data_IF_861893183644
#
_entry.id   IF_861893183644
#
_cell.length_a   1.000
_cell.length_b   1.000
_cell.length_c   1.000
_cell.angle_alpha   90.00
_cell.angle_beta   90.00
_cell.angle_gamma   90.00
#
_symmetry.space_group_name_H-M   'P 1'
#
loop_
_entity.id
_entity.type
_entity.pdbx_description
1 polymer ?
#
# COMPACT_ATOMS: atom_id res chain seq x y z
N UNK A 1 -32.32 -28.27 -10.67
CA UNK A 1 -31.56 -28.46 -9.79
C UNK A 1 -29.96 -28.79 -10.79
N UNK A 2 -29.18 -27.56 -11.00
CA UNK A 2 -28.09 -28.17 -11.73
C UNK A 2 -26.81 -28.58 -10.38
N UNK A 3 -26.70 -30.00 -10.63
CA UNK A 3 -25.26 -30.43 -9.89
C UNK A 3 -24.50 -29.60 -10.60
N UNK A 4 -23.65 -29.35 -8.78
CA UNK A 4 -22.29 -28.27 -9.61
C UNK A 4 -21.26 -29.52 -10.11
N UNK A 5 -20.36 -28.72 -10.97
CA UNK A 5 -19.59 -29.66 -11.82
C UNK A 5 -18.76 -30.39 -10.71
N UNK A 6 -18.40 -31.78 -10.95
CA UNK A 6 -17.23 -32.37 -9.54
C UNK A 6 -15.91 -31.77 -9.40
N UNK A 7 -15.43 -30.89 -10.36
CA UNK A 7 -13.99 -30.21 -9.99
C UNK A 7 -14.47 -28.87 -9.13
N UNK A 8 -15.80 -28.08 -9.33
CA UNK A 8 -16.10 -26.72 -8.54
C UNK A 8 -15.84 -27.24 -7.31
N UNK A 9 -16.17 -28.72 -6.50
CA UNK A 9 -16.31 -29.09 -5.84
C UNK A 9 -15.08 -29.36 -4.64
N UNK A 10 -14.43 -29.75 -5.88
CA UNK A 10 -13.10 -30.48 -5.61
C UNK A 10 -12.21 -29.04 -5.15
N UNK A 11 -11.91 -27.77 -5.96
CA UNK A 11 -11.47 -26.76 -5.63
C UNK A 11 -11.96 -25.86 -4.41
N UNK A 12 -13.40 -26.20 -4.04
CA UNK A 12 -13.85 -25.43 -2.69
C UNK A 12 -13.49 -26.27 -1.70
N UNK A 13 -13.32 -27.61 -1.92
CA UNK A 13 -12.50 -28.57 -0.56
C UNK A 13 -11.32 -27.72 -0.32
N UNK A 14 -10.40 -27.69 -1.12
CA UNK A 14 -9.00 -27.63 -1.40
C UNK A 14 -9.09 -26.07 -0.39
N UNK A 15 -9.72 -24.99 -1.41
CA UNK A 15 -9.72 -23.52 -1.04
C UNK A 15 -10.44 -23.17 0.47
N UNK A 16 -11.38 -24.28 0.81
CA UNK A 16 -11.55 -24.20 2.61
C UNK A 16 -10.76 -23.81 3.55
N UNK A 17 -9.74 -24.39 3.96
CA UNK A 17 -8.84 -24.42 5.19
C UNK A 17 -8.25 -22.39 4.87
N UNK A 18 -7.97 -22.31 3.39
CA UNK A 18 -7.81 -20.80 3.21
C UNK A 18 -8.35 -19.73 3.60
N UNK A 19 -10.12 -20.24 3.42
CA UNK A 19 -10.85 -19.47 3.23
C UNK A 19 -10.95 -18.91 4.47
N UNK A 20 -11.29 -20.37 5.49
CA UNK A 20 -11.53 -20.12 6.63
C UNK A 20 -10.02 -19.17 7.44
N UNK A 21 -8.95 -19.15 7.02
CA UNK A 21 -8.09 -18.34 7.52
C UNK A 21 -8.29 -17.20 7.20
N UNK A 22 -8.24 -16.69 5.80
CA UNK A 22 -8.85 -15.12 5.49
C UNK A 22 -9.64 -15.01 6.71
N UNK A 23 -10.69 -14.97 6.40
CA UNK A 23 -12.20 -14.83 7.26
C UNK A 23 -11.71 -14.76 9.06
N UNK A 24 -10.88 -15.26 9.37
CA UNK A 24 -10.60 -15.45 10.83
C UNK A 24 -9.57 -14.27 10.66
N UNK A 25 -8.63 -13.57 10.24
CA UNK A 25 -7.65 -13.03 9.83
C UNK A 25 -8.82 -11.15 9.90
N UNK A 26 -9.51 -11.67 8.63
CA UNK A 26 -10.39 -10.46 8.33
C UNK A 26 -11.12 -9.94 9.90
N UNK A 27 -11.86 -11.03 10.58
CA UNK A 27 -12.36 -10.87 11.38
C UNK A 27 -11.34 -10.07 12.61
N UNK A 28 -10.10 -10.59 12.97
CA UNK A 28 -9.41 -10.22 13.71
C UNK A 28 -8.67 -8.70 13.76
N UNK A 29 -8.62 -8.88 11.89
CA UNK A 29 -7.92 -7.12 11.72
C UNK A 29 -9.29 -6.14 11.30
N UNK A 30 -10.83 -6.55 10.89
CA UNK A 30 -11.66 -5.87 10.61
C UNK A 30 -11.87 -4.55 12.12
N UNK A 31 -12.31 -5.08 13.26
CA UNK A 31 -12.36 -4.32 14.10
C UNK A 31 -11.42 -3.08 14.39
N UNK A 32 -10.19 -3.97 14.85
CA UNK A 32 -9.17 -2.92 14.60
C UNK A 32 -8.79 -1.94 13.92
N UNK A 33 -8.95 -2.02 12.46
CA UNK A 33 -8.74 -1.62 11.22
C UNK A 33 -9.81 -0.35 11.02
N UNK A 34 -11.15 -0.77 11.53
CA UNK A 34 -12.47 0.09 11.37
C UNK A 34 -12.15 1.23 12.79
N UNK A 35 -11.85 0.63 14.20
CA UNK A 35 -11.51 1.60 15.37
C UNK A 35 -10.15 2.82 14.97
N UNK A 36 -9.64 2.50 14.16
CA UNK A 36 -8.13 2.97 13.94
C UNK A 36 -8.82 4.37 12.75
N UNK A 37 -9.53 3.14 11.62
CA UNK A 37 -10.18 4.56 10.72
C UNK A 37 -11.07 5.83 11.40
N UNK A 38 -11.47 5.20 12.20
CA UNK A 38 -12.62 6.13 12.86
C UNK A 38 -12.01 7.43 13.78
N UNK A 39 -11.09 6.87 14.55
CA UNK A 39 -9.90 7.43 14.96
C UNK A 39 -9.27 8.59 14.61
N UNK A 40 -8.95 8.13 13.55
CA UNK A 40 -8.20 9.07 12.31
C UNK A 40 -9.15 9.92 11.45
N UNK A 41 -10.31 9.46 11.72
CA UNK A 41 -11.47 10.01 10.67
C UNK A 41 -11.87 11.66 11.89
N UNK A 42 -11.92 10.75 13.21
CA UNK A 42 -11.95 11.61 14.59
C UNK A 42 -11.00 12.79 14.19
N UNK A 43 -9.58 12.68 14.54
CA UNK A 43 -8.88 13.39 14.06
C UNK A 43 -8.46 14.58 13.47
N UNK A 44 -8.80 13.93 12.12
CA UNK A 44 -9.25 14.57 10.75
C UNK A 44 -10.26 15.83 10.84
N UNK A 45 -11.15 15.43 11.26
CA UNK A 45 -12.27 16.83 11.52
C UNK A 45 -12.38 17.65 12.89
N UNK A 46 -10.86 17.35 13.90
CA UNK A 46 -10.72 18.00 14.80
C UNK A 46 -9.53 19.35 14.58
N UNK A 47 -8.79 18.46 13.43
CA UNK A 47 -7.27 19.15 13.22
C UNK A 47 -7.60 20.35 11.69
N UNK A 48 -7.14 21.58 11.71
CA UNK A 48 -7.33 22.20 11.06
C UNK A 48 -6.60 21.70 10.00
N UNK A 49 -7.03 22.16 8.55
CA UNK A 49 -6.20 21.64 7.60
C UNK A 49 -5.25 22.18 7.12
N UNK A 50 -4.12 23.43 7.34
CA UNK A 50 -3.10 24.04 7.50
C UNK A 50 -1.91 22.82 8.21
N UNK A 51 -2.25 22.95 9.81
CA UNK A 51 -1.50 22.29 11.17
C UNK A 51 -1.83 20.64 10.83
N UNK A 52 -2.65 19.98 10.08
CA UNK A 52 -2.30 18.50 9.60
C UNK A 52 -1.59 18.74 8.20
N UNK A 53 -1.36 19.65 6.85
CA UNK A 53 -0.73 20.08 6.19
C UNK A 53 0.56 19.81 6.71
N UNK A 54 1.03 20.43 7.37
CA UNK A 54 1.77 20.52 8.42
C UNK A 54 2.54 19.07 9.16
N UNK A 55 1.15 18.17 9.71
CA UNK A 55 2.03 17.70 10.27
C UNK A 55 2.52 16.29 9.60
N UNK A 56 1.46 16.47 7.95
CA UNK A 56 1.94 15.45 7.22
C UNK A 56 2.91 15.68 6.41
N UNK A 57 3.63 16.99 6.64
CA UNK A 57 4.95 17.24 5.92
C UNK A 57 5.76 17.24 6.48
N UNK A 58 5.97 17.07 8.11
CA UNK A 58 6.92 16.82 9.39
C UNK A 58 6.78 15.27 9.10
N UNK A 59 5.83 14.38 8.97
CA UNK A 59 5.72 13.04 8.53
C UNK A 59 6.93 12.20 7.67
N UNK A 60 6.43 12.75 6.65
CA UNK A 60 7.07 12.67 4.84
C UNK A 60 8.82 13.33 5.24
N UNK A 61 9.27 14.38 6.40
CA UNK A 61 10.31 14.53 6.60
C UNK A 61 10.89 13.60 6.99
N UNK A 62 10.43 12.78 7.63
CA UNK A 62 11.23 11.90 9.31
C UNK A 62 11.40 10.64 8.69
N UNK A 63 9.87 10.20 8.07
CA UNK A 63 9.88 9.00 7.51
C UNK A 63 9.23 8.27 6.26
N UNK A 64 9.32 9.56 5.41
CA UNK A 64 8.58 9.55 3.91
C UNK A 64 9.90 8.59 3.03
N UNK A 65 10.83 7.86 3.27
CA UNK A 65 11.75 7.24 2.83
C UNK A 65 11.17 5.67 3.32
N UNK A 66 11.33 5.70 4.55
CA UNK A 66 11.18 4.25 4.67
C UNK A 66 9.61 3.84 3.96
N UNK A 67 8.33 4.50 3.75
CA UNK A 67 7.30 4.16 2.59
C UNK A 67 7.34 4.62 1.85
N UNK A 68 7.86 4.33 0.88
CA UNK A 68 8.50 4.93 -0.76
C UNK A 68 7.20 4.48 -1.78
N UNK A 69 7.18 2.69 -1.81
CA UNK A 69 6.19 2.12 -2.26
C UNK A 69 4.95 2.61 -2.09
N UNK A 70 4.23 3.16 -0.75
CA UNK A 70 3.41 3.59 -0.34
C UNK A 70 3.04 4.99 -0.77
N UNK A 71 4.06 5.77 -0.75
CA UNK A 71 3.93 7.47 -1.28
C UNK A 71 3.99 7.23 -2.72
N UNK A 72 4.78 6.54 -3.61
CA UNK A 72 4.35 5.98 -4.80
C UNK A 72 3.22 5.43 -5.37
N UNK A 73 2.68 4.71 -4.29
CA UNK A 73 1.35 4.14 -4.94
C UNK A 73 0.02 5.30 -4.65
N UNK A 74 -0.07 6.26 -3.90
CA UNK A 74 -0.56 7.32 -3.40
C UNK A 74 -0.70 8.44 -4.76
N UNK A 75 0.83 8.47 -5.13
CA UNK A 75 0.78 9.52 -6.51
C UNK A 75 0.15 8.79 -7.50
N UNK A 76 0.62 7.05 -7.87
CA UNK A 76 0.15 6.85 -9.18
C UNK A 76 -1.24 7.14 -8.80
N UNK A 77 -2.00 6.16 -7.77
CA UNK A 77 -3.55 6.36 -7.76
C UNK A 77 -4.11 7.62 -8.38
N UNK A 78 -3.81 8.85 -7.62
CA UNK A 78 -4.33 9.84 -8.13
C UNK A 78 -3.81 10.63 -9.35
N UNK A 79 -2.82 9.92 -10.15
CA UNK A 79 -2.21 10.40 -11.73
C UNK A 79 -2.81 9.18 -12.48
N UNK A 80 -3.59 8.07 -12.45
CA UNK A 80 -3.89 6.86 -12.95
C UNK A 80 -5.56 6.77 -13.07
N UNK A 81 -6.00 7.79 -12.93
CA UNK A 81 -7.61 7.63 -12.06
C UNK A 81 -8.57 7.08 -10.75
N UNK A 82 -7.55 6.97 -9.96
CA UNK A 82 -8.64 6.59 -8.43
C UNK A 82 -9.43 7.03 -8.35
N UNK A 83 -10.18 8.23 -8.68
CA UNK A 83 -11.57 9.05 -8.86
C UNK A 83 -12.56 7.66 -9.49
N UNK A 84 -11.99 7.11 -10.58
CA UNK A 84 -13.09 5.75 -10.79
C UNK A 84 -12.97 4.77 -10.17
N UNK A 85 -12.06 4.53 -9.35
CA UNK A 85 -11.78 3.11 -7.97
C UNK A 85 -12.65 3.76 -7.16
N UNK A 86 -12.67 5.16 -6.80
CA UNK A 86 -13.47 5.51 -5.75
C UNK A 86 -14.94 5.36 -5.70
N UNK A 87 -15.27 5.51 -7.25
CA UNK A 87 -16.75 5.51 -7.53
C UNK A 87 -17.30 3.80 -7.15
N UNK A 88 -16.53 3.39 -7.76
CA UNK A 88 -16.82 1.81 -7.95
C UNK A 88 -16.68 1.06 -6.22
N UNK A 89 -15.69 1.80 -5.60
CA UNK A 89 -15.46 1.27 -3.98
C UNK A 89 -17.13 1.99 -3.10
N UNK A 90 -17.96 3.35 -3.82
CA UNK A 90 -18.76 3.39 -3.54
C UNK A 90 -20.14 2.60 -3.76
N UNK A 91 -20.19 2.91 -5.14
CA UNK A 91 -21.47 1.60 -5.70
C UNK A 91 -20.97 0.22 -5.00
N UNK A 92 -19.86 -0.53 -4.48
CA UNK A 92 -19.86 -1.54 -4.02
C UNK A 92 -20.12 -1.41 -1.94
N UNK A 93 -19.61 -0.36 -1.76
CA UNK A 93 -20.53 0.02 -0.47
C UNK A 93 -21.77 -0.05 0.00
N UNK A 94 -22.61 0.94 -1.34
CA UNK A 94 -24.12 0.97 -1.45
C UNK A 94 -24.72 -0.59 -1.46
N UNK A 95 -24.28 -1.09 -2.44
CA UNK A 95 -24.71 -2.78 -2.60
C UNK A 95 -24.30 -3.28 -1.34
N UNK A 96 -23.66 -3.25 -0.60
CA UNK A 96 -22.88 -4.18 0.72
C UNK A 96 -24.13 -3.51 1.49
N UNK A 97 -24.64 -2.33 1.95
CA UNK A 97 -25.55 -1.41 2.67
C UNK A 97 -26.72 -2.26 2.88
N UNK A 98 -27.23 -1.98 1.17
CA UNK A 98 -28.51 -2.60 0.67
C UNK A 98 -28.96 -4.15 0.87
N UNK A 99 -27.10 -5.14 1.35
CA UNK A 99 -27.02 -6.67 1.33
C UNK A 99 -27.90 -6.88 3.18
N UNK A 100 -27.11 -5.45 3.50
CA UNK A 100 -26.86 -5.78 5.09
C UNK A 100 -28.41 -4.94 5.71
N UNK A 101 -29.50 -4.70 5.42
CA UNK A 101 -30.56 -3.84 5.28
C UNK A 101 -31.27 -5.62 5.27
N UNK A 102 -31.68 -5.81 4.05
CA UNK A 102 -32.29 -6.56 3.74
C UNK A 102 -31.88 -7.96 4.75
N UNK A 103 -30.59 -8.16 5.30
CA UNK A 103 -30.83 -9.35 5.88
C UNK A 103 -30.90 -9.06 7.27
N UNK A 104 -31.16 -7.97 7.99
CA UNK A 104 -31.66 -7.38 8.59
C UNK A 104 -32.94 -7.75 8.92
N UNK A 105 -33.95 -7.36 7.75
CA UNK A 105 -35.16 -7.27 7.67
C UNK A 105 -35.85 -8.42 7.55
N UNK A 106 -35.47 -9.73 6.62
CA UNK A 106 -35.45 -10.94 6.93
C UNK A 106 -34.96 -11.13 8.42
N UNK A 107 -34.17 -11.26 9.09
CA UNK A 107 -33.78 -11.61 10.19
C UNK A 107 -35.11 -11.61 11.59
N UNK A 108 -35.75 -9.92 11.36
CA UNK A 108 -36.75 -9.47 12.15
C UNK A 108 -38.12 -10.32 11.71
N UNK A 109 -38.44 -10.73 10.19
CA UNK A 109 -39.22 -12.08 10.21
C UNK A 109 -39.28 -12.85 10.56
N UNK A 110 -37.82 -13.58 10.91
CA UNK A 110 -37.76 -14.97 11.29
C UNK A 110 -37.48 -15.35 12.75
N UNK A 111 -37.39 -14.05 13.42
CA UNK A 111 -37.44 -14.07 14.82
C UNK A 111 -38.48 -14.78 15.80
N UNK A 112 -39.58 -14.97 15.25
CA UNK A 112 -40.73 -15.52 15.91
C UNK A 112 -41.06 -16.99 15.53
N UNK A 113 -40.07 -17.63 14.54
CA UNK A 113 -41.08 -19.09 14.10
C UNK A 113 -39.94 -20.12 14.26
N UNK A 114 -38.27 -20.42 13.80
CA UNK A 114 -38.00 -21.51 13.28
C UNK A 114 -36.32 -21.51 13.41
N UNK A 115 -36.06 -23.15 14.59
CA UNK A 115 -34.83 -23.44 14.58
C UNK A 115 -34.68 -23.87 13.02
N UNK A 116 -33.67 -23.58 11.96
CA UNK A 116 -33.17 -23.95 10.76
C UNK A 116 -31.95 -24.64 10.72
N UNK A 117 -32.20 -25.63 9.93
CA UNK A 117 -30.78 -26.21 9.86
C UNK A 117 -29.08 -25.43 9.52
N UNK A 118 -28.07 -25.21 9.86
CA UNK A 118 -27.26 -24.10 9.24
C UNK A 118 -27.17 -24.26 7.76
N UNK A 119 -26.79 -25.44 7.06
CA UNK A 119 -26.71 -25.28 5.88
C UNK A 119 -28.56 -24.33 4.64
N UNK A 120 -29.77 -24.25 5.45
CA UNK A 120 -30.17 -24.07 5.03
C UNK A 120 -30.62 -22.63 5.15
N UNK A 121 -29.87 -21.85 6.26
CA UNK A 121 -29.76 -20.84 6.44
C UNK A 121 -28.58 -20.08 5.92
N UNK A 122 -27.61 -20.48 5.87
CA UNK A 122 -26.66 -20.24 4.65
C UNK A 122 -27.37 -20.57 3.29
N UNK A 123 -28.34 -20.89 2.48
CA UNK A 123 -28.53 -20.68 1.40
C UNK A 123 -29.89 -19.50 1.44
N UNK A 124 -30.49 -19.21 2.20
CA UNK A 124 -31.35 -18.39 2.53
C UNK A 124 -30.89 -16.93 2.54
N UNK A 125 -29.83 -16.94 3.70
CA UNK A 125 -28.96 -15.71 3.16
C UNK A 125 -28.40 -15.39 2.58
N UNK A 126 -27.74 -16.34 1.53
CA UNK A 126 -27.24 -15.75 0.22
C UNK A 126 -28.37 -15.52 -0.54
N UNK A 127 -29.54 -16.10 -1.03
CA UNK A 127 -30.59 -15.54 -1.51
C UNK A 127 -31.32 -14.17 -1.82
N UNK A 128 -31.14 -13.63 -0.01
CA UNK A 128 -31.71 -12.58 0.17
C UNK A 128 -30.75 -11.41 -0.31
N UNK A 129 -29.32 -11.70 -0.03
CA UNK A 129 -28.03 -10.94 -0.47
C UNK A 129 -28.44 -10.47 -1.59
N UNK A 130 -28.71 -11.78 -2.50
CA UNK A 130 -28.56 -11.73 -4.17
C UNK A 130 -29.76 -11.22 -5.01
N UNK A 131 -30.99 -11.37 -3.85
CA UNK A 131 -31.95 -10.86 -4.48
C UNK A 131 -32.42 -8.79 -4.16
N UNK A 132 -31.09 -8.85 -2.96
CA UNK A 132 -31.18 -7.12 -2.70
C UNK A 132 -30.16 -6.23 -3.17
N UNK A 133 -29.19 -7.26 -4.02
CA UNK A 133 -28.01 -6.53 -4.50
C UNK A 133 -28.57 -6.27 -6.76
N UNK A 134 -27.81 -5.41 -6.88
CA UNK A 134 -27.77 -5.42 -8.32
C UNK A 134 -26.86 -6.30 -9.13
N UNK A 135 -26.88 -7.50 -9.61
CA UNK A 135 -25.61 -8.32 -9.97
C UNK A 135 -24.39 -7.69 -11.01
N UNK A 136 -24.97 -6.62 -11.85
CA UNK A 136 -24.64 -5.78 -12.76
C UNK A 136 -23.43 -4.66 -12.49
N UNK A 137 -24.32 -4.16 -11.23
CA UNK A 137 -23.48 -3.33 -10.95
C UNK A 137 -22.38 -3.64 -9.56
N UNK A 138 -22.49 -5.12 -9.35
CA UNK A 138 -21.63 -5.37 -8.65
C UNK A 138 -20.26 -5.78 -9.20
N UNK A 139 -21.03 -6.88 -10.24
CA UNK A 139 -19.78 -7.31 -11.04
C UNK A 139 -19.27 -6.27 -11.91
N UNK A 140 -19.60 -4.88 -11.86
CA UNK A 140 -18.97 -3.82 -12.91
C UNK A 140 -18.11 -3.40 -11.83
N UNK A 141 -18.10 -3.13 -10.66
CA UNK A 141 -17.70 -2.18 -9.45
C UNK A 141 -16.41 -3.74 -9.49
N UNK A 142 -16.80 -4.71 -9.12
CA UNK A 142 -15.82 -6.07 -8.53
C UNK A 142 -14.60 -5.54 -9.83
N UNK A 143 -14.94 -5.44 -11.25
CA UNK A 143 -14.42 -5.58 -12.73
C UNK A 143 -13.38 -4.41 -12.59
N UNK A 144 -14.20 -3.34 -11.98
CA UNK A 144 -13.29 -2.15 -11.96
C UNK A 144 -12.57 -1.54 -11.09
N UNK A 145 -12.50 -2.70 -9.87
CA UNK A 145 -11.67 -2.65 -8.71
C UNK A 145 -10.60 -3.17 -8.97
N UNK A 146 -10.87 -4.23 -9.59
CA UNK A 146 -9.36 -5.16 -10.12
C UNK A 146 -8.36 -4.44 -11.08
N UNK A 147 -9.33 -4.02 -12.52
CA UNK A 147 -8.82 -3.17 -13.62
C UNK A 147 -7.65 -1.95 -13.12
N UNK A 148 -8.48 -1.13 -12.06
CA UNK A 148 -7.54 -0.05 -11.38
C UNK A 148 -6.61 -0.36 -10.17
N UNK A 149 -6.81 -1.52 -9.57
CA UNK A 149 -5.64 -2.09 -8.38
C UNK A 149 -4.77 -2.59 -9.82
N UNK A 150 -4.51 -3.43 -10.54
CA UNK A 150 -3.98 -4.16 -11.81
C UNK A 150 -2.98 -2.59 -12.64
N UNK A 151 -4.09 -1.73 -13.23
CA UNK A 151 -3.29 -0.47 -13.64
C UNK A 151 -2.06 0.37 -12.70
N UNK A 152 -2.99 0.53 -11.15
CA UNK A 152 -2.02 1.06 -10.35
C UNK A 152 -0.76 -0.03 -9.82
N UNK A 153 -0.42 -1.27 -9.62
CA UNK A 153 0.46 -1.82 -10.07
C UNK A 153 1.25 -1.87 -11.21
N UNK A 154 0.88 -1.63 -11.92
CA UNK A 154 1.78 -1.33 -13.57
C UNK A 154 2.23 -0.04 -13.54
N UNK A 155 1.39 0.66 -12.95
CA UNK A 155 2.12 2.20 -12.62
C UNK A 155 3.56 2.20 -11.62
N UNK A 156 2.89 1.41 -10.65
CA UNK A 156 4.48 1.32 -9.40
C UNK A 156 5.49 0.44 -10.07
N UNK A 157 4.90 -0.38 -10.58
CA UNK A 157 6.09 -1.29 -11.40
C UNK A 157 7.31 -0.42 -12.93
N UNK A 158 6.41 0.15 -13.52
CA UNK A 158 7.06 0.80 -14.46
C UNK A 158 8.07 2.10 -13.67
N UNK A 159 7.42 2.38 -12.60
CA UNK A 159 8.62 3.72 -11.64
C UNK A 159 9.64 3.23 -11.12
N UNK A 160 9.60 1.43 -10.52
CA UNK A 160 10.64 1.24 -10.09
C UNK A 160 11.68 -0.21 -11.05
N UNK A 161 11.09 -0.19 -12.32
CA UNK A 161 11.37 -1.26 -13.72
C UNK A 161 12.61 -0.96 -13.69
N UNK A 162 13.59 0.45 -13.61
CA UNK A 162 15.34 0.63 -13.70
C UNK A 162 15.77 0.29 -13.00
N UNK A 163 15.07 0.50 -11.62
CA UNK A 163 16.00 -0.05 -10.23
C UNK A 163 15.98 -1.61 -10.50
N UNK A 164 15.00 -2.22 -10.67
CA UNK A 164 14.79 -3.27 -10.41
C UNK A 164 15.96 -4.03 -11.61
N UNK A 165 15.66 -3.74 -12.58
CA UNK A 165 16.88 -3.92 -14.12
C UNK A 165 18.28 -3.51 -13.93
N UNK A 166 18.78 -2.67 -13.29
CA UNK A 166 20.08 -2.39 -13.02
C UNK A 166 20.57 -3.50 -11.19
N UNK A 167 19.39 -3.46 -10.53
CA UNK A 167 19.73 -4.64 -9.67
C UNK A 167 20.03 -6.36 -10.35
N UNK A 168 19.41 -6.47 -11.27
CA UNK A 168 19.31 -7.97 -11.57
C UNK A 168 20.61 -7.81 -12.88
N UNK A 169 20.93 -6.92 -13.61
CA UNK A 169 22.34 -6.38 -14.05
C UNK A 169 23.53 -6.80 -13.50
N UNK A 170 23.65 -6.08 -12.33
CA UNK A 170 24.76 -5.61 -11.13
C UNK A 170 25.04 -7.42 -10.93
N UNK A 171 23.95 -8.61 -10.01
CA UNK A 171 23.90 -10.03 -9.97
C UNK A 171 24.26 -10.61 -11.19
N UNK A 172 23.81 -10.30 -11.99
CA UNK A 172 24.87 -10.94 -13.48
C UNK A 172 26.02 -10.98 -13.81
N UNK A 173 26.47 -9.88 -13.37
CA UNK A 173 28.02 -9.73 -13.44
C UNK A 173 28.67 -10.00 -12.52
N UNK A 174 27.96 -9.89 -11.23
CA UNK A 174 28.75 -10.69 -9.85
C UNK A 174 28.52 -12.29 -9.90
N UNK A 175 28.08 -12.95 -10.85
CA UNK A 175 27.83 -14.23 -10.94
C UNK A 175 29.12 -14.74 -10.67
N UNK A 176 29.58 -14.81 -11.94
CA UNK A 176 31.20 -15.45 -12.67
C UNK A 176 32.39 -15.61 -11.20
N UNK A 177 32.69 -14.38 -10.81
CA UNK A 177 33.63 -14.20 -9.29
C UNK A 177 32.64 -14.41 -8.43
N UNK A 178 31.63 -14.16 -7.91
CA UNK A 178 31.07 -15.49 -6.88
C UNK A 178 30.72 -16.55 -7.19
N UNK A 179 30.29 -17.26 -8.04
CA UNK A 179 30.33 -18.67 -8.32
C UNK A 179 31.66 -19.44 -8.08
N UNK A 180 32.98 -18.58 -8.33
CA UNK A 180 34.44 -19.42 -8.20
C UNK A 180 34.75 -19.46 -6.87
N UNK A 181 34.70 -18.45 -5.94
CA UNK A 181 34.59 -18.35 -4.39
C UNK A 181 33.62 -19.36 -4.34
N UNK A 182 32.04 -19.60 -4.65
CA UNK A 182 31.63 -19.99 -3.68
C UNK A 182 31.39 -21.51 -3.91
N UNK A 183 31.41 -21.98 -5.16
CA UNK A 183 31.14 -23.53 -5.39
C UNK A 183 31.65 -24.52 -4.65
N UNK A 184 33.04 -24.15 -4.61
CA UNK A 184 34.24 -25.20 -3.87
C UNK A 184 33.23 -25.38 -2.36
N UNK A 185 32.89 -24.10 -1.69
CA UNK A 185 32.83 -24.32 -0.48
C UNK A 185 31.08 -25.07 -0.27
N UNK A 186 30.18 -24.79 -1.24
CA UNK A 186 28.68 -25.62 -1.60
C UNK A 186 28.97 -27.06 -1.92
N UNK A 187 30.12 -26.96 -2.60
CA UNK A 187 30.12 -28.52 -2.97
C UNK A 187 30.97 -29.54 -2.26
N UNK A 188 31.70 -28.76 -0.86
CA UNK A 188 32.02 -29.50 0.05
C UNK A 188 30.53 -29.42 1.20
N UNK A 189 29.73 -29.25 0.95
CA UNK A 189 29.11 -28.89 2.78
C UNK A 189 27.52 -29.87 2.16
N UNK A 190 28.00 -29.74 0.35
CA UNK A 190 26.39 -30.52 -0.06
C UNK A 190 26.87 -32.06 -1.10
N UNK A 191 25.81 -33.38 -0.74
CA UNK A 191 25.76 -34.44 -1.19
C UNK A 191 25.89 -34.31 -2.44
N UNK A 192 26.34 -35.01 -3.27
CA UNK A 192 26.74 -35.26 -5.00
C UNK A 192 25.48 -34.55 -5.51
N UNK A 193 24.23 -35.35 -5.32
CA UNK A 193 22.96 -35.28 -6.18
C UNK A 193 22.51 -33.87 -6.03
N UNK A 194 22.49 -33.13 -4.78
CA UNK A 194 22.23 -31.32 -5.08
C UNK A 194 23.64 -30.62 -5.49
N UNK A 195 24.45 -31.23 -6.14
CA UNK A 195 25.40 -30.24 -6.90
C UNK A 195 24.96 -29.75 -8.01
N UNK A 196 23.64 -30.11 -8.80
CA UNK A 196 22.95 -29.44 -10.07
C UNK A 196 22.49 -27.94 -9.72
N UNK A 197 21.84 -28.01 -8.09
CA UNK A 197 21.15 -26.72 -7.84
C UNK A 197 22.26 -25.94 -6.87
N UNK A 198 23.13 -25.94 -6.79
CA UNK A 198 24.58 -25.17 -6.51
C UNK A 198 24.47 -24.06 -7.34
N UNK A 199 24.10 -23.67 -8.46
CA UNK A 199 24.28 -23.01 -9.75
C UNK A 199 23.62 -22.05 -9.62
N UNK A 200 21.83 -22.97 -9.17
CA UNK A 200 20.58 -21.93 -8.96
C UNK A 200 20.64 -21.34 -7.87
N UNK A 201 21.34 -21.36 -6.84
CA UNK A 201 21.49 -20.96 -5.65
C UNK A 201 21.70 -19.95 -5.20
N UNK A 202 23.56 -19.94 -5.98
CA UNK A 202 24.15 -18.12 -5.94
C UNK A 202 23.26 -17.84 -6.70
N UNK A 203 22.69 -17.92 -8.23
CA UNK A 203 21.87 -17.13 -8.94
C UNK A 203 21.10 -15.97 -8.02
N UNK A 204 20.33 -16.86 -7.32
CA UNK A 204 19.12 -16.83 -6.68
C UNK A 204 19.18 -15.55 -5.64
N UNK A 205 20.61 -16.06 -4.63
CA UNK A 205 21.09 -15.47 -3.53
C UNK A 205 21.83 -14.12 -4.04
N UNK A 206 22.32 -13.98 -5.23
CA UNK A 206 22.83 -12.79 -5.59
C UNK A 206 22.12 -12.00 -6.09
N UNK A 207 20.88 -12.28 -7.07
CA UNK A 207 19.58 -11.05 -7.30
C UNK A 207 18.57 -11.28 -6.04
N UNK A 208 18.47 -11.73 -4.77
CA UNK A 208 18.33 -11.28 -4.04
C UNK A 208 18.57 -10.22 -3.27
N UNK A 209 20.22 -10.57 -3.35
CA UNK A 209 20.74 -9.50 -3.06
C UNK A 209 21.01 -7.93 -3.28
N UNK A 210 21.12 -8.03 -4.56
CA UNK A 210 21.19 -7.11 -5.24
C UNK A 210 19.63 -6.02 -5.47
N UNK A 211 18.42 -6.59 -5.45
CA UNK A 211 17.27 -6.32 -5.09
C UNK A 211 17.09 -5.93 -3.71
N UNK A 212 17.72 -5.86 -2.88
CA UNK A 212 17.84 -6.00 -0.79
C UNK A 212 18.11 -4.23 -1.80
N UNK A 213 19.42 -4.79 -1.86
CA UNK A 213 20.55 -3.24 -2.10
C UNK A 213 20.05 -2.27 -3.12
N UNK A 214 19.36 -2.40 -4.00
CA UNK A 214 18.63 -1.35 -4.96
C UNK A 214 17.12 -0.94 -3.91
N UNK A 215 16.70 -1.86 -3.57
CA UNK A 215 16.04 -0.83 -2.63
C UNK A 215 16.16 -0.24 -1.26
N UNK A 216 17.44 -0.33 -0.50
CA UNK A 216 18.10 0.67 -0.20
C UNK A 216 18.57 1.89 -0.52
N UNK A 217 18.97 1.74 -1.90
CA UNK A 217 19.59 2.76 -2.69
C UNK A 217 18.02 3.79 -2.75
N UNK A 218 16.84 2.97 -3.36
CA UNK A 218 15.86 4.00 -3.90
C UNK A 218 15.02 4.27 -2.20
N UNK A 219 15.16 3.81 -1.15
CA UNK A 219 14.89 4.69 -0.27
C UNK A 219 15.49 5.37 0.17
N UNK A 220 16.79 6.02 0.06
CA UNK A 220 17.36 7.04 0.05
C UNK A 220 17.31 8.21 -0.98
N UNK A 221 16.82 7.73 -2.09
CA UNK A 221 16.37 8.71 -3.22
C UNK A 221 14.60 9.18 -2.57
N UNK A 222 13.84 8.56 -2.52
CA UNK A 222 12.84 8.62 -1.64
C UNK A 222 12.80 9.51 -0.35
N UNK A 223 13.63 9.38 0.13
CA UNK A 223 14.26 10.01 1.99
C UNK A 223 14.20 11.74 1.13
N UNK A 224 15.01 11.74 0.11
CA UNK A 224 15.65 12.99 -0.58
C UNK A 224 13.87 13.82 -0.84
N UNK A 225 13.70 13.10 -1.71
CA UNK A 225 12.28 13.66 -2.41
C UNK A 225 11.12 14.12 -1.13
N UNK A 226 10.69 13.58 -0.65
CA UNK A 226 9.65 13.06 0.80
C UNK A 226 11.23 14.16 1.48
N UNK A 227 11.52 14.20 1.80
CA UNK A 227 12.57 15.48 2.81
C UNK A 227 11.84 16.87 2.24
N UNK A 228 11.97 17.14 0.82
CA UNK A 228 12.15 18.51 0.84
C UNK A 228 10.56 18.46 0.53
N UNK A 229 9.79 17.62 -0.03
CA UNK A 229 8.19 17.77 -0.15
C UNK A 229 7.97 18.13 1.21
N UNK A 230 8.13 17.33 2.44
CA UNK A 230 7.53 17.62 3.12
C UNK A 230 7.39 18.82 4.31
N UNK A 231 8.89 19.24 3.96
CA UNK A 231 9.86 20.52 4.40
C UNK A 231 9.30 21.69 3.61
N UNK A 232 8.60 21.69 1.98
CA UNK A 232 7.62 22.90 1.75
C UNK A 232 6.70 22.68 2.18
N UNK A 233 5.53 21.67 2.62
CA UNK A 233 5.12 21.81 3.21
C UNK A 233 4.13 21.83 4.45
N UNK A 234 5.71 21.91 5.61
CA UNK A 234 5.90 22.44 6.89
C UNK A 234 5.96 23.80 6.57
N UNK A 235 7.03 24.54 5.86
CA UNK A 235 7.77 26.22 6.24
C UNK A 235 6.01 26.73 5.25
N UNK A 236 5.05 25.89 4.21
CA UNK A 236 4.14 26.65 3.89
C UNK A 236 3.41 26.98 4.62
N UNK A 237 2.85 25.89 5.60
CA UNK A 237 2.36 25.86 6.68
C UNK A 237 2.45 26.80 8.10
N UNK A 238 3.86 26.60 8.33
CA UNK A 238 4.34 27.89 9.40
C UNK A 238 4.17 29.10 9.40
N UNK A 239 4.68 29.34 7.93
CA UNK A 239 4.04 30.93 7.21
C UNK A 239 2.86 31.40 7.59
N UNK A 240 1.88 30.52 6.87
CA UNK A 240 0.09 30.88 7.19
C UNK A 240 -0.30 31.01 8.63
N UNK A 241 0.73 30.47 9.63
CA UNK A 241 0.25 30.29 11.15
C UNK A 241 1.03 31.49 11.31
N UNK A 242 1.80 31.81 11.52
CA UNK A 242 2.46 33.41 11.39
C UNK A 242 1.31 34.36 11.47
N UNK A 243 1.29 34.42 9.90
CA UNK A 243 -0.22 35.51 9.45
C UNK A 243 -1.56 35.76 9.79
N UNK A 244 -1.77 34.34 10.45
CA UNK A 244 -3.24 33.91 11.10
C UNK A 244 -2.93 34.73 12.62
N UNK A 245 -1.91 35.02 13.06
CA UNK A 245 -1.61 35.18 14.49
C UNK A 245 -1.78 33.72 15.75
N UNK A 246 0.12 34.39 16.16
CA UNK A 246 0.31 32.51 17.06
C UNK A 246 0.06 33.50 18.21
N UNK A 247 -0.84 32.69 19.05
CA UNK A 247 -1.79 33.22 20.20
C UNK A 247 -0.23 33.56 21.61
N UNK A 248 0.68 32.64 21.55
CA UNK A 248 1.72 32.64 22.29
C UNK A 248 3.18 33.96 21.92
N UNK A 249 3.28 33.92 20.74
CA UNK A 249 4.27 34.79 20.42
C UNK A 249 3.51 36.74 20.12
N UNK A 250 3.62 37.26 20.58
CA UNK A 250 3.13 38.87 20.02
C UNK A 250 3.98 39.13 18.70
N UNK A 251 3.76 38.39 17.90
CA UNK A 251 4.82 38.74 16.56
C UNK A 251 3.87 38.69 15.78
N UNK A 252 2.39 38.88 15.98
CA UNK A 252 1.23 39.36 14.85
C UNK A 252 1.09 40.45 13.85
N UNK A 253 2.74 40.83 13.57
CA UNK A 253 3.08 41.82 12.87
C UNK A 253 3.74 41.92 11.65
N UNK A 254 4.88 40.86 11.77
CA UNK A 254 5.85 40.75 10.81
C UNK A 254 5.57 40.12 9.32
N UNK A 255 4.39 40.33 8.88
CA UNK A 255 4.21 40.20 7.29
C UNK A 255 2.53 40.72 6.97
N UNK A 256 2.64 42.04 6.56
CA UNK A 256 2.21 42.84 6.50
C UNK A 256 1.09 42.46 4.84
N UNK A 257 1.86 41.76 4.03
CA UNK A 257 1.01 41.13 2.48
C UNK A 257 0.71 39.84 2.93
N UNK A 258 -0.18 39.77 2.22
CA UNK A 258 -0.63 37.99 1.92
C UNK A 258 0.31 37.41 2.12
N UNK A 259 0.49 36.11 2.44
CA UNK A 259 1.32 34.98 1.95
C UNK A 259 1.01 34.45 0.37
N UNK A 260 1.80 34.37 -0.39
CA UNK A 260 1.90 33.66 -1.44
C UNK A 260 2.82 32.57 -1.93
N UNK A 261 2.68 31.62 -1.54
CA UNK A 261 3.73 30.40 -1.52
C UNK A 261 4.43 30.16 -2.81
N UNK A 262 4.11 31.13 -4.17
CA UNK A 262 5.02 31.22 -5.10
C UNK A 262 5.91 32.54 -5.16
N UNK A 263 5.64 33.40 -4.59
CA UNK A 263 6.30 34.20 -4.66
C UNK A 263 7.42 34.71 -3.60
N UNK A 264 7.61 34.42 -2.28
CA UNK A 264 8.14 34.59 -1.07
C UNK A 264 8.99 33.56 -0.97
N UNK A 265 9.71 33.57 -0.37
CA UNK A 265 11.24 32.98 0.10
C UNK A 265 11.35 32.32 1.56
N UNK A 266 10.16 32.91 1.80
CA UNK A 266 10.25 32.75 3.43
C UNK A 266 9.62 31.04 4.12
N UNK A 267 8.99 30.58 3.62
CA UNK A 267 8.85 29.17 3.81
C UNK A 267 9.93 28.42 3.28
N UNK A 268 10.55 28.35 1.87
CA UNK A 268 12.27 27.67 1.77
C UNK A 268 12.93 27.87 3.22
N UNK A 269 13.21 28.96 3.42
CA UNK A 269 14.20 29.43 4.68
C UNK A 269 14.01 28.53 5.77
N UNK A 270 12.52 28.30 6.21
CA UNK A 270 11.77 27.51 7.69
C UNK A 270 12.04 26.08 6.64
N UNK A 271 12.06 25.64 5.57
CA UNK A 271 11.29 24.49 4.91
C UNK A 271 12.91 23.47 4.74
N UNK A 272 13.44 24.33 3.83
CA UNK A 272 14.45 23.71 3.69
C UNK A 272 15.66 23.30 4.85
N UNK A 273 15.97 23.57 6.01
CA UNK A 273 16.66 23.31 7.47
C UNK A 273 15.83 21.91 7.45
N UNK A 274 14.67 22.28 7.44
CA UNK A 274 13.61 21.14 8.42
C UNK A 274 13.43 19.96 7.69
N UNK A 275 13.79 20.15 6.08
CA UNK A 275 13.94 18.93 5.22
C UNK A 275 15.46 18.09 5.69
N UNK A 276 16.69 19.00 5.39
CA UNK A 276 17.70 18.47 6.16
C UNK A 276 17.87 17.72 6.66
N UNK A 277 17.29 18.19 8.38
CA UNK A 277 17.12 17.54 9.39
C UNK A 277 16.37 16.02 9.25
N UNK A 278 15.28 16.08 8.68
CA UNK A 278 14.48 14.78 8.34
C UNK A 278 15.37 13.94 7.30
N UNK A 279 15.98 14.50 6.44
CA UNK A 279 16.92 13.35 5.54
C UNK A 279 17.78 12.73 6.65
N UNK A 280 18.92 13.55 7.24
CA UNK A 280 19.62 13.38 8.10
C UNK A 280 19.32 12.33 8.85
N UNK A 281 18.09 12.42 9.66
CA UNK A 281 17.69 11.54 10.55
C UNK A 281 17.37 10.49 9.98
N UNK A 282 16.42 10.22 8.61
CA UNK A 282 16.09 9.15 8.01
C UNK A 282 17.66 7.97 8.27
N UNK A 283 18.37 8.75 7.37
CA UNK A 283 19.99 8.24 7.56
C UNK A 283 20.55 7.39 8.45
N UNK A 284 20.57 8.36 9.56
CA UNK A 284 20.87 7.97 10.96
C UNK A 284 20.47 6.92 10.90
N UNK A 285 19.26 6.79 10.96
CA UNK A 285 18.13 5.70 11.48
C UNK A 285 18.50 4.51 10.74
N UNK A 286 18.90 4.62 9.51
CA UNK A 286 18.38 3.21 8.64
C UNK A 286 17.05 3.22 7.81
N UNK A 287 16.45 4.40 8.27
CA UNK A 287 15.09 4.19 7.63
C UNK A 287 14.02 3.35 8.45
N UNK A 288 14.55 2.97 9.99
CA UNK A 288 13.52 2.39 10.75
C UNK A 288 13.30 3.24 11.62
N UNK A 289 12.10 2.81 12.26
CA UNK A 289 11.01 3.45 12.77
C UNK A 289 11.91 3.61 14.57
N UNK A 290 11.45 4.48 15.14
CA UNK A 290 12.14 4.80 16.46
C UNK A 290 10.42 4.00 17.39
N UNK A 291 10.69 3.14 18.19
CA UNK A 291 9.89 3.02 19.39
C UNK A 291 9.03 4.67 19.69
N UNK A 292 7.61 4.69 19.81
CA UNK A 292 6.67 3.99 19.73
C UNK A 292 5.87 3.85 18.22
N UNK A 293 6.77 4.64 16.99
CA UNK A 293 5.74 4.82 15.57
C UNK A 293 6.31 3.30 14.72
N UNK A 294 6.68 2.94 15.74
CA UNK A 294 6.65 1.30 15.13
C UNK A 294 5.36 0.81 14.61
N UNK A 295 5.10 0.69 16.16
CA UNK A 295 3.55 -0.04 16.39
C UNK A 295 2.38 0.64 15.72
N UNK A 296 2.70 2.23 16.08
CA UNK A 296 1.60 2.90 15.47
C UNK A 296 1.58 2.89 13.73
N UNK A 297 2.36 2.74 13.76
CA UNK A 297 2.59 3.05 11.62
C UNK A 297 2.60 1.19 11.07
N UNK A 298 2.49 -0.04 12.24
CA UNK A 298 2.98 -1.13 11.75
C UNK A 298 1.87 -1.62 10.73
N UNK A 299 0.68 -1.36 10.77
CA UNK A 299 -0.62 -1.34 9.87
C UNK A 299 -0.12 -1.13 8.22
N UNK A 300 1.07 0.26 7.96
CA UNK A 300 1.46 1.36 6.68
C UNK A 300 2.59 0.48 6.59
N UNK A 301 3.45 -0.26 7.26
CA UNK A 301 4.82 -0.99 6.81
C UNK A 301 4.01 -2.30 6.55
N UNK A 302 3.17 -2.86 6.63
CA UNK A 302 2.48 -4.21 5.82
C UNK A 302 2.48 -3.76 4.72
N UNK A 303 1.62 -2.88 4.51
CA UNK A 303 1.42 -2.57 3.56
C UNK A 303 2.55 -2.18 2.40
N UNK A 304 3.64 -1.31 2.77
CA UNK A 304 4.87 -0.73 2.43
C UNK A 304 5.48 -2.54 1.93
N UNK A 305 5.53 -3.50 3.04
CA UNK A 305 6.30 -4.85 2.21
C UNK A 305 5.54 -5.32 1.37
N UNK A 306 4.48 -5.39 1.20
CA UNK A 306 3.94 -6.23 0.62
C UNK A 306 3.26 -5.55 -0.91
N UNK A 307 3.70 -4.34 -1.06
CA UNK A 307 3.56 -3.55 -2.65
C UNK A 307 5.08 -3.55 -2.71
N UNK A 308 6.45 -3.61 -1.80
CA UNK A 308 7.62 -4.03 -2.62
C UNK A 308 8.05 -5.54 -3.18
N UNK A 309 6.84 -6.38 -2.27
CA UNK A 309 7.32 -7.72 -2.89
C UNK A 309 6.45 -7.92 -3.93
N UNK A 310 5.32 -7.16 -4.06
CA UNK A 310 3.76 -7.21 -5.33
C UNK A 310 5.01 -6.78 -6.59
N UNK A 311 5.78 -5.22 -6.48
CA UNK A 311 6.44 -5.01 -7.67
C UNK A 311 7.47 -5.62 -7.89
N UNK A 312 8.23 -6.14 -7.33
CA UNK A 312 9.50 -7.33 -7.15
C UNK A 312 9.40 -8.50 -7.70
N UNK A 313 8.24 -9.25 -7.55
CA UNK A 313 7.70 -10.55 -7.52
C UNK A 313 6.54 -11.23 -8.53
N UNK A 314 5.72 -9.99 -8.62
CA UNK A 314 4.97 -10.72 -9.73
C UNK A 314 5.02 -10.30 -11.03
N UNK A 315 5.25 -11.09 -11.73
CA UNK A 315 5.02 -11.45 -13.69
C UNK A 315 4.50 -9.93 -13.55
N UNK A 316 4.92 -9.29 -14.46
CA UNK A 316 3.75 -8.43 -15.87
C UNK A 316 4.07 -9.41 -16.65
N UNK A 317 2.82 -9.84 -16.68
CA UNK A 317 2.09 -10.10 -17.94
C UNK A 317 1.99 -9.28 -19.22
N UNK A 318 3.32 -9.54 -20.37
CA UNK A 318 3.33 -9.21 -21.09
C UNK A 318 2.45 -9.49 -22.30
N UNK A 319 1.41 -8.34 -21.60
CA UNK A 319 0.28 -8.33 -22.72
C UNK A 319 0.78 -7.62 -24.31
N UNK A 320 1.68 -8.82 -24.93
CA UNK A 320 2.06 -8.99 -26.13
C UNK A 320 1.32 -8.18 -26.55
N UNK A 321 1.35 -6.61 -27.30
CA UNK A 321 0.76 -5.86 -28.44
C UNK A 321 1.21 -6.65 -29.18
N UNK A 322 0.01 -7.29 -29.91
CA UNK A 322 0.86 -7.75 -31.18
C UNK A 322 1.81 -6.91 -31.96
N UNK A 323 2.62 -6.76 -32.37
CA UNK A 323 3.66 -6.15 -33.13
C UNK A 323 3.07 -5.97 -34.23
N UNK A 324 2.57 -4.61 -34.13
CA UNK A 324 1.90 -4.37 -35.67
C UNK A 324 3.21 -4.59 -36.98
N UNK A 325 3.23 -5.11 -37.42
CA UNK A 325 3.57 -5.61 -38.69
C UNK A 325 3.05 -4.34 -39.53
N UNK A 326 4.68 -3.68 -39.45
CA UNK A 326 4.86 -2.59 -40.77
C UNK A 326 6.18 -3.02 -41.37
#
# INVERSE_FOLDING_TARGET
MLQPPPRCVQCLKISKPVLEVVVQILRLLAPALLYFYKFMYYLYLIIPANELRMMYGVALCFFGGEFCASIAAVECFRRSGGDKLLLCLKDLGTNMHLAHQASLEDDKATSSQQQLSEQEWYKRKVGVVLKAVEPDVLVQACAGLYQGFLGLMMALKFKFAWTVALACSIADLLRKPVAFLVTPCLAAMLPPDYHKWINQIINISLKLMAVHLAWKLEEVVSAVQSGLLGGCLFGTGVVILCQRGFSWASCGRCCKKKFDPETSYMDDVIGLPMAAAGIWFQLKHNFSLPFPFNLALLPLTIVEELLRFCITWFPVQDTVLPAARR
#
